data_IF_684449581204
#
_entry.id   IF_684449581204
#
_cell.length_a   1.000
_cell.length_b   1.000
_cell.length_c   1.000
_cell.angle_alpha   90.00
_cell.angle_beta   90.00
_cell.angle_gamma   90.00
#
_symmetry.space_group_name_H-M   'P 1'
#
loop_
_entity.id
_entity.type
_entity.pdbx_description
1 polymer ?
#
# COMPACT_ATOMS: atom_id res chain seq x y z
N UNK A 1 53.61 10.24 -58.47
CA UNK A 1 55.04 9.00 -58.47
C UNK A 1 55.78 8.97 -57.13
N UNK A 2 54.83 8.39 -56.35
CA UNK A 2 53.88 7.96 -55.19
C UNK A 2 54.39 7.32 -55.04
N UNK A 3 54.53 6.94 -53.73
CA UNK A 3 54.41 5.24 -52.84
C UNK A 3 53.64 6.27 -51.44
N UNK A 4 52.47 6.45 -51.00
CA UNK A 4 52.16 6.36 -49.60
C UNK A 4 51.65 5.28 -48.77
N UNK A 5 52.19 4.97 -48.18
CA UNK A 5 51.89 3.27 -47.50
C UNK A 5 51.11 3.78 -46.29
N UNK A 6 49.55 3.35 -46.42
CA UNK A 6 48.90 3.28 -45.55
C UNK A 6 48.69 2.42 -43.81
N UNK A 7 48.23 3.20 -42.96
CA UNK A 7 48.06 2.24 -41.77
C UNK A 7 47.04 3.11 -41.12
N UNK A 8 46.11 1.66 -40.77
CA UNK A 8 44.87 1.96 -40.28
C UNK A 8 44.63 1.88 -38.42
N UNK A 9 43.71 2.52 -38.18
CA UNK A 9 42.69 2.71 -37.13
C UNK A 9 42.64 1.31 -37.09
N UNK A 10 42.91 0.99 -35.41
CA UNK A 10 43.30 -0.57 -35.06
C UNK A 10 42.66 -0.95 -33.42
N UNK A 11 43.02 0.72 -32.49
CA UNK A 11 42.37 0.53 -31.23
C UNK A 11 41.36 0.71 -30.69
N UNK A 12 39.94 0.04 -31.51
CA UNK A 12 38.67 0.18 -30.68
C UNK A 12 38.29 -0.97 -30.89
N UNK A 13 38.86 -2.08 -31.12
CA UNK A 13 38.39 -3.78 -31.27
C UNK A 13 38.63 -4.37 -29.85
N UNK A 14 40.12 -3.64 -29.38
CA UNK A 14 40.35 -4.71 -28.50
C UNK A 14 39.67 -4.39 -26.77
N UNK A 15 39.29 -3.12 -26.66
CA UNK A 15 38.58 -1.94 -25.44
C UNK A 15 37.32 -3.43 -25.62
N UNK A 16 36.65 -3.50 -26.96
CA UNK A 16 35.52 -4.06 -26.95
C UNK A 16 35.55 -5.66 -26.24
N UNK A 17 36.48 -6.39 -26.56
CA UNK A 17 36.76 -7.57 -26.36
C UNK A 17 37.22 -8.08 -25.10
N UNK A 18 37.76 -7.08 -24.55
CA UNK A 18 37.84 -7.12 -22.54
C UNK A 18 36.43 -6.61 -22.14
N UNK A 19 35.67 -5.56 -22.47
CA UNK A 19 34.29 -5.64 -21.75
C UNK A 19 33.76 -6.52 -22.23
N UNK A 20 33.61 -7.33 -22.77
CA UNK A 20 32.69 -8.52 -23.22
C UNK A 20 32.86 -9.65 -22.21
N UNK A 21 34.48 -10.14 -22.34
CA UNK A 21 35.10 -10.74 -21.63
C UNK A 21 34.76 -10.96 -20.08
N UNK A 22 34.90 -9.61 -19.23
CA UNK A 22 34.52 -9.27 -18.36
C UNK A 22 33.15 -9.61 -17.83
N UNK A 23 31.99 -9.17 -18.88
CA UNK A 23 30.73 -9.42 -18.51
C UNK A 23 30.77 -11.04 -18.58
N UNK A 24 31.30 -11.62 -19.34
CA UNK A 24 31.20 -13.47 -19.41
C UNK A 24 31.26 -13.71 -17.98
N UNK A 25 32.70 -13.12 -17.68
CA UNK A 25 33.51 -13.94 -16.35
C UNK A 25 32.34 -13.49 -14.72
N UNK A 26 31.99 -12.50 -14.81
CA UNK A 26 31.05 -11.75 -13.72
C UNK A 26 29.66 -12.85 -13.92
N UNK A 27 29.18 -12.84 -15.01
CA UNK A 27 28.14 -14.17 -15.10
C UNK A 27 27.97 -15.27 -14.83
N UNK A 28 29.50 -15.62 -15.13
CA UNK A 28 29.57 -17.18 -14.76
C UNK A 28 30.32 -17.50 -13.03
N UNK A 29 30.65 -16.37 -12.68
CA UNK A 29 30.55 -16.36 -11.18
C UNK A 29 29.39 -16.17 -10.38
N UNK A 30 28.72 -15.71 -10.72
CA UNK A 30 27.24 -15.02 -10.23
C UNK A 30 26.27 -16.47 -10.34
N UNK A 31 26.29 -17.06 -11.40
CA UNK A 31 25.77 -18.22 -11.41
C UNK A 31 26.32 -19.84 -11.30
N UNK A 32 27.58 -19.73 -10.80
CA UNK A 32 28.20 -20.63 -9.46
C UNK A 32 27.77 -20.02 -8.34
N UNK A 33 27.70 -18.72 -7.71
CA UNK A 33 27.39 -18.41 -6.37
C UNK A 33 25.72 -19.07 -6.41
N UNK A 34 24.89 -18.83 -7.13
CA UNK A 34 23.64 -19.05 -7.16
C UNK A 34 23.27 -20.47 -6.95
N UNK A 35 24.15 -21.21 -7.90
CA UNK A 35 24.05 -22.82 -8.07
C UNK A 35 24.48 -23.27 -7.15
N UNK A 36 25.53 -22.85 -5.94
CA UNK A 36 26.34 -23.55 -4.98
C UNK A 36 25.19 -23.18 -3.52
N UNK A 37 24.45 -21.84 -3.60
CA UNK A 37 24.23 -21.25 -2.33
C UNK A 37 22.58 -21.01 -2.57
N UNK A 38 22.09 -21.20 -3.62
CA UNK A 38 20.74 -21.30 -3.37
C UNK A 38 19.95 -19.80 -3.33
N UNK A 39 21.05 -18.60 -2.92
CA UNK A 39 20.59 -17.25 -3.26
C UNK A 39 20.37 -16.71 -4.25
N UNK A 40 18.92 -15.45 -4.23
CA UNK A 40 19.16 -14.73 -5.02
C UNK A 40 20.23 -14.00 -6.03
N UNK A 41 19.86 -13.90 -7.39
CA UNK A 41 20.87 -13.27 -8.05
C UNK A 41 21.64 -11.91 -7.28
N UNK A 42 20.66 -11.30 -7.03
CA UNK A 42 20.73 -10.01 -6.46
C UNK A 42 22.20 -9.87 -5.18
N UNK A 43 21.87 -10.99 -4.20
CA UNK A 43 22.98 -11.18 -3.02
C UNK A 43 24.09 -12.11 -3.69
N UNK A 44 23.83 -12.68 -5.10
CA UNK A 44 25.18 -12.99 -5.60
C UNK A 44 25.76 -12.50 -6.15
N UNK A 45 25.35 -11.21 -6.60
CA UNK A 45 25.76 -9.96 -7.48
C UNK A 45 26.63 -8.91 -6.25
N UNK A 46 25.90 -9.28 -5.15
CA UNK A 46 26.33 -8.33 -4.00
C UNK A 46 27.43 -8.79 -3.37
N UNK A 47 27.44 -10.02 -3.31
CA UNK A 47 28.41 -11.02 -2.78
C UNK A 47 30.05 -10.99 -4.00
N UNK A 48 29.68 -11.28 -5.34
CA UNK A 48 30.57 -10.54 -5.97
C UNK A 48 31.12 -9.46 -6.22
N UNK A 49 30.88 -8.21 -6.26
CA UNK A 49 30.77 -7.20 -5.76
C UNK A 49 31.59 -7.08 -4.42
N UNK A 50 31.68 -7.84 -3.45
CA UNK A 50 32.14 -7.84 -2.07
C UNK A 50 33.62 -8.31 -2.42
N UNK A 51 33.20 -9.55 -3.45
CA UNK A 51 34.69 -10.63 -3.08
C UNK A 51 35.90 -9.90 -4.13
N UNK A 52 34.96 -9.02 -5.32
CA UNK A 52 36.11 -8.25 -6.18
C UNK A 52 36.57 -7.02 -5.39
N UNK A 53 36.16 -6.48 -4.37
CA UNK A 53 36.39 -5.49 -4.07
C UNK A 53 37.43 -5.13 -2.55
N UNK A 54 37.17 -7.00 -2.06
CA UNK A 54 38.27 -7.65 -1.20
C UNK A 54 39.71 -8.21 -1.50
N UNK A 55 39.19 -8.95 -3.40
CA UNK A 55 40.38 -9.14 -4.14
C UNK A 55 41.25 -8.15 -4.69
N UNK A 56 40.37 -6.89 -4.94
CA UNK A 56 41.58 -5.49 -5.48
C UNK A 56 42.37 -5.08 -4.41
N UNK A 57 41.84 -4.87 -2.80
CA UNK A 57 42.78 -4.88 -2.48
C UNK A 57 44.23 -5.38 -1.88
N UNK A 58 43.82 -6.92 -2.35
CA UNK A 58 45.11 -7.58 -2.58
C UNK A 58 45.91 -7.63 -3.34
N UNK A 59 45.68 -7.67 -4.60
CA UNK A 59 46.22 -7.28 -6.32
C UNK A 59 46.39 -6.00 -7.22
N UNK A 60 47.45 -5.49 -7.30
CA UNK A 60 48.10 -4.61 -8.10
C UNK A 60 47.63 -4.55 -9.54
N UNK A 61 46.50 -4.48 -9.97
CA UNK A 61 46.24 -4.17 -11.71
C UNK A 61 44.66 -3.71 -11.14
N UNK A 62 44.72 -2.99 -10.83
CA UNK A 62 43.86 -1.57 -10.71
C UNK A 62 42.46 -1.56 -12.02
N UNK A 63 43.19 -1.68 -13.29
CA UNK A 63 42.57 -1.62 -14.53
C UNK A 63 41.54 -3.16 -15.09
N UNK A 64 41.79 -3.92 -14.30
CA UNK A 64 41.30 -4.93 -14.72
C UNK A 64 40.30 -5.50 -13.54
N UNK A 65 40.62 -5.21 -12.47
CA UNK A 65 39.62 -4.91 -11.21
C UNK A 65 38.11 -3.71 -11.39
N UNK A 66 38.78 -2.79 -12.04
CA UNK A 66 37.76 -1.79 -12.04
C UNK A 66 37.40 -1.75 -13.78
N UNK A 67 37.65 -2.50 -14.12
CA UNK A 67 36.72 -3.21 -15.51
C UNK A 67 35.60 -4.57 -14.83
N UNK A 68 36.19 -5.13 -14.35
CA UNK A 68 35.42 -6.24 -13.40
C UNK A 68 34.12 -6.02 -12.18
N UNK A 69 34.58 -4.84 -11.85
CA UNK A 69 33.38 -3.81 -10.90
C UNK A 69 32.35 -3.58 -11.68
N UNK A 70 33.01 -2.70 -12.74
CA UNK A 70 31.83 -1.72 -13.86
C UNK A 70 31.47 -3.02 -14.65
N UNK A 71 31.63 -4.37 -14.56
CA UNK A 71 30.78 -5.56 -15.53
C UNK A 71 30.26 -6.29 -14.36
N UNK A 72 30.07 -6.34 -13.05
CA UNK A 72 29.10 -6.65 -12.10
C UNK A 72 27.72 -5.19 -12.21
N UNK A 73 28.31 -4.00 -11.81
CA UNK A 73 27.19 -3.17 -12.10
C UNK A 73 26.53 -3.22 -13.64
N UNK A 74 27.15 -3.21 -14.45
CA UNK A 74 26.49 -3.72 -15.80
C UNK A 74 25.36 -4.93 -15.98
N UNK A 75 25.72 -6.18 -15.15
CA UNK A 75 25.10 -7.29 -15.15
C UNK A 75 23.93 -6.75 -13.97
N UNK A 76 24.10 -6.34 -12.84
CA UNK A 76 23.17 -5.68 -12.42
C UNK A 76 22.13 -4.71 -12.71
N UNK A 77 22.73 -4.02 -14.25
CA UNK A 77 21.60 -2.86 -15.16
C UNK A 77 21.36 -3.77 -16.12
N UNK A 78 21.18 -4.93 -16.28
CA UNK A 78 20.46 -5.66 -17.45
C UNK A 78 19.43 -6.43 -17.32
N UNK A 79 18.73 -5.93 -18.39
CA UNK A 79 17.46 -6.76 -19.01
C UNK A 79 17.31 -8.01 -18.84
N UNK A 80 18.56 -8.67 -19.20
CA UNK A 80 19.08 -9.93 -19.42
C UNK A 80 19.07 -10.61 -18.05
N UNK A 81 18.68 -9.67 -17.02
CA UNK A 81 18.76 -10.82 -15.74
C UNK A 81 18.12 -11.96 -15.53
N UNK A 82 18.65 -12.99 -14.76
CA UNK A 82 17.77 -14.42 -14.95
C UNK A 82 16.96 -14.67 -14.53
N UNK A 83 16.34 -13.29 -13.27
CA UNK A 83 14.80 -13.06 -12.39
C UNK A 83 14.22 -13.01 -13.52
N UNK A 84 14.11 -11.51 -14.54
CA UNK A 84 13.39 -11.61 -15.39
C UNK A 84 13.49 -11.81 -16.64
N UNK A 85 14.03 -12.67 -17.02
CA UNK A 85 13.81 -13.85 -18.22
C UNK A 85 12.87 -14.56 -17.27
N UNK A 86 13.41 -15.18 -16.36
CA UNK A 86 12.16 -16.07 -15.52
C UNK A 86 10.89 -15.90 -15.02
N UNK A 87 10.68 -14.39 -15.01
CA UNK A 87 9.79 -13.55 -15.08
C UNK A 87 8.94 -13.81 -16.69
N UNK A 88 9.35 -12.98 -17.51
CA UNK A 88 8.90 -13.04 -19.04
C UNK A 88 8.77 -14.74 -19.13
N UNK A 89 9.57 -15.66 -19.81
CA UNK A 89 8.96 -16.66 -19.58
C UNK A 89 7.61 -17.19 -19.23
N UNK A 90 7.52 -17.29 -17.88
CA UNK A 90 5.86 -17.42 -16.97
C UNK A 90 5.21 -16.87 -17.13
N UNK A 91 5.07 -15.50 -17.35
CA UNK A 91 3.78 -14.64 -18.11
C UNK A 91 3.41 -15.04 -19.45
N UNK A 92 4.86 -15.10 -20.30
CA UNK A 92 4.18 -15.81 -21.61
C UNK A 92 3.61 -17.31 -21.85
N UNK A 93 4.05 -18.35 -20.72
CA UNK A 93 3.74 -19.54 -20.80
C UNK A 93 2.27 -19.43 -20.38
N UNK A 94 2.10 -18.78 -19.15
CA UNK A 94 0.76 -18.21 -18.71
C UNK A 94 -0.79 -17.98 -20.13
N UNK A 95 -0.04 -16.64 -20.40
CA UNK A 95 -0.35 -15.78 -21.77
C UNK A 95 -0.97 -17.19 -22.64
N UNK A 96 -0.75 -18.08 -23.23
CA UNK A 96 -0.58 -18.88 -24.27
C UNK A 96 -1.37 -19.94 -23.76
N UNK A 97 -1.40 -20.68 -22.29
CA UNK A 97 -2.45 -21.44 -21.24
C UNK A 97 -3.33 -21.05 -21.70
N UNK A 98 -3.67 -19.77 -21.15
CA UNK A 98 -4.74 -18.73 -20.76
C UNK A 98 -5.58 -18.43 -22.16
N UNK A 99 -4.69 -17.89 -23.84
CA UNK A 99 -5.30 -18.53 -25.04
C UNK A 99 -6.04 -19.14 -25.36
N UNK A 100 -5.34 -20.18 -24.97
CA UNK A 100 -5.34 -22.08 -25.30
C UNK A 100 -6.99 -22.35 -24.74
N UNK A 101 -7.35 -21.53 -23.21
CA UNK A 101 -8.49 -21.95 -22.48
C UNK A 101 -9.65 -21.07 -23.03
N UNK A 102 -9.28 -19.83 -23.39
CA UNK A 102 -10.57 -19.25 -24.05
C UNK A 102 -11.72 -19.79 -25.42
N UNK A 103 -10.46 -20.46 -26.07
CA UNK A 103 -10.52 -21.03 -27.45
C UNK A 103 -11.36 -22.16 -27.06
N UNK A 104 -11.05 -23.05 -26.32
CA UNK A 104 -11.45 -24.44 -26.40
C UNK A 104 -12.83 -24.18 -25.46
N UNK A 105 -13.25 -23.24 -25.03
CA UNK A 105 -14.37 -23.11 -23.90
C UNK A 105 -14.58 -24.41 -23.40
N UNK A 106 -13.22 -24.76 -22.85
CA UNK A 106 -13.10 -26.37 -21.34
C UNK A 106 -12.52 -25.04 -20.00
N UNK A 107 -13.79 -26.27 -19.20
CA UNK A 107 -13.13 -26.01 -17.81
C UNK A 107 -11.53 -26.64 -17.68
N UNK A 108 -10.74 -26.08 -17.49
CA UNK A 108 -9.23 -25.71 -17.01
C UNK A 108 -9.09 -27.52 -17.27
N UNK A 109 -8.59 -27.86 -18.67
CA UNK A 109 -8.57 -29.23 -18.94
C UNK A 109 -6.79 -29.52 -19.00
N UNK A 110 -6.62 -30.75 -19.01
CA UNK A 110 -5.39 -31.51 -18.61
C UNK A 110 -3.58 -30.61 -18.40
N UNK A 111 -3.57 -29.17 -18.76
CA UNK A 111 -3.01 -28.38 -18.59
C UNK A 111 -2.69 -27.58 -17.84
N UNK A 112 -4.09 -27.75 -16.41
CA UNK A 112 -4.06 -27.01 -15.50
C UNK A 112 -3.59 -26.82 -14.08
N UNK A 113 -2.49 -28.16 -14.24
CA UNK A 113 -1.44 -28.11 -12.92
C UNK A 113 -0.29 -27.38 -13.54
N UNK A 114 0.13 -27.60 -15.26
CA UNK A 114 1.38 -26.71 -15.39
C UNK A 114 0.85 -24.89 -15.38
N UNK A 115 -0.54 -24.48 -15.48
CA UNK A 115 -1.08 -23.22 -15.50
C UNK A 115 -0.69 -22.70 -13.91
N UNK A 116 -1.30 -23.94 -13.10
CA UNK A 116 -1.05 -23.27 -11.51
C UNK A 116 -0.04 -23.78 -10.78
N UNK A 117 1.13 -24.56 -11.61
CA UNK A 117 2.74 -24.17 -11.10
C UNK A 117 3.08 -23.06 -11.75
N UNK A 118 2.80 -22.50 -12.43
CA UNK A 118 3.39 -21.59 -13.43
C UNK A 118 2.89 -20.24 -12.54
N UNK A 119 1.39 -19.96 -12.22
CA UNK A 119 1.00 -18.67 -11.42
C UNK A 119 1.21 -19.15 -9.99
N UNK A 120 1.80 -20.45 -9.02
CA UNK A 120 2.28 -20.25 -7.85
C UNK A 120 3.63 -19.87 -8.33
N UNK A 121 4.42 -20.26 -9.01
CA UNK A 121 5.98 -19.47 -9.31
C UNK A 121 6.57 -18.37 -9.62
N UNK A 122 4.97 -17.66 -10.38
CA UNK A 122 4.88 -16.02 -10.63
C UNK A 122 5.18 -15.58 -9.10
N UNK A 123 3.95 -15.85 -8.46
CA UNK A 123 4.05 -15.76 -7.50
C UNK A 123 5.05 -15.67 -6.17
N UNK A 124 5.42 -16.85 -5.94
CA UNK A 124 6.54 -16.96 -5.25
C UNK A 124 7.92 -15.70 -5.81
N UNK A 125 7.96 -15.72 -7.20
CA UNK A 125 9.65 -14.82 -7.66
C UNK A 125 8.96 -13.26 -7.41
N UNK A 126 7.57 -13.02 -7.51
CA UNK A 126 7.27 -11.67 -6.82
C UNK A 126 7.52 -11.62 -5.38
N UNK A 127 6.99 -12.39 -4.85
CA UNK A 127 6.94 -12.35 -3.23
C UNK A 127 8.36 -12.14 -2.68
N UNK A 128 9.26 -12.53 -3.43
CA UNK A 128 10.90 -12.45 -2.79
C UNK A 128 11.59 -11.26 -3.36
N UNK A 129 10.77 -10.31 -2.93
CA UNK A 129 10.98 -8.43 -3.38
C UNK A 129 12.07 -7.85 -2.86
N UNK A 130 12.68 -8.56 -2.40
CA UNK A 130 14.10 -8.41 -1.40
C UNK A 130 15.29 -8.84 -2.06
N UNK A 131 15.00 -9.56 -3.66
CA UNK A 131 15.59 -10.04 -4.78
C UNK A 131 15.50 -9.59 -6.00
N UNK A 132 14.61 -8.92 -6.64
CA UNK A 132 14.15 -8.63 -7.77
C UNK A 132 14.33 -6.92 -8.12
N UNK A 133 15.45 -6.22 -9.09
CA UNK A 133 15.17 -4.89 -9.52
C UNK A 133 14.26 -4.63 -9.84
N UNK A 134 13.60 -4.20 -8.92
CA UNK A 134 12.48 -3.59 -9.01
C UNK A 134 12.05 -2.39 -10.03
N UNK A 135 13.40 -1.62 -9.89
CA UNK A 135 13.31 -0.80 -11.31
C UNK A 135 13.46 -1.33 -12.55
N UNK A 136 14.04 -2.47 -12.92
CA UNK A 136 14.54 -3.03 -14.08
C UNK A 136 12.91 -3.58 -14.31
N UNK A 137 12.24 -4.40 -13.30
CA UNK A 137 10.97 -4.94 -13.55
C UNK A 137 9.93 -4.07 -14.34
N UNK A 138 10.09 -2.87 -12.79
CA UNK A 138 8.76 -2.06 -13.87
C UNK A 138 9.34 -1.38 -15.59
N UNK A 139 10.60 -1.02 -15.53
CA UNK A 139 10.70 -1.22 -16.92
C UNK A 139 10.02 -2.01 -17.81
N UNK A 140 10.47 -3.47 -17.41
CA UNK A 140 9.94 -4.62 -18.34
C UNK A 140 8.29 -3.90 -18.27
N UNK A 141 7.77 -4.04 -17.14
CA UNK A 141 6.48 -4.06 -17.53
C UNK A 141 5.75 -3.26 -18.12
N UNK A 142 6.57 -1.99 -18.62
CA UNK A 142 6.41 -0.91 -19.37
C UNK A 142 6.41 -1.32 -21.21
N UNK A 143 6.67 -2.61 -21.43
CA UNK A 143 6.99 -3.02 -22.77
C UNK A 143 5.57 -3.62 -23.41
N UNK A 144 4.99 -2.98 -24.20
CA UNK A 144 3.55 -3.55 -25.00
C UNK A 144 3.84 -4.81 -25.15
N UNK A 145 4.58 -5.69 -25.17
CA UNK A 145 4.58 -7.23 -25.58
C UNK A 145 4.51 -7.95 -23.76
N UNK A 146 5.09 -7.47 -22.81
CA UNK A 146 4.75 -7.50 -21.47
C UNK A 146 3.06 -7.24 -21.29
N UNK A 147 3.12 -6.03 -21.97
CA UNK A 147 1.82 -5.62 -20.64
C UNK A 147 0.10 -6.24 -21.41
N UNK A 148 0.15 -7.06 -22.54
CA UNK A 148 -0.65 -7.66 -23.32
C UNK A 148 -0.42 -9.34 -22.43
N UNK A 149 0.37 -9.64 -22.62
CA UNK A 149 0.73 -11.45 -21.73
C UNK A 149 -0.08 -11.01 -19.75
N UNK A 150 -0.05 -9.48 -19.40
CA UNK A 150 0.01 -9.26 -17.88
C UNK A 150 -1.84 -9.21 -17.92
N UNK A 151 -2.32 -8.24 -19.52
CA UNK A 151 -3.36 -8.65 -19.66
C UNK A 151 -4.41 -10.05 -19.39
N UNK A 152 -3.72 -10.63 -20.31
CA UNK A 152 -4.17 -12.11 -20.29
C UNK A 152 -4.17 -12.93 -19.24
N UNK A 153 -3.28 -12.52 -18.41
CA UNK A 153 -3.10 -12.90 -16.94
C UNK A 153 -4.27 -13.24 -16.12
N UNK A 154 -4.51 -11.26 -16.17
CA UNK A 154 -5.82 -10.59 -15.13
C UNK A 154 -6.88 -11.25 -15.84
N UNK A 155 -6.92 -11.94 -17.64
CA UNK A 155 -8.33 -11.79 -18.04
C UNK A 155 -8.88 -13.62 -17.31
N UNK A 156 -7.70 -14.41 -16.83
CA UNK A 156 -7.75 -15.57 -16.25
C UNK A 156 -8.99 -15.18 -14.67
N UNK A 157 -8.63 -14.15 -14.61
CA UNK A 157 -9.93 -13.70 -13.16
C UNK A 157 -11.41 -13.67 -13.67
N UNK A 158 -11.64 -13.71 -14.90
CA UNK A 158 -13.09 -13.77 -15.55
C UNK A 158 -13.66 -15.29 -15.92
N UNK A 159 -12.57 -16.21 -15.89
CA UNK A 159 -12.85 -17.60 -16.01
C UNK A 159 -13.30 -18.45 -15.01
N UNK A 160 -13.75 -19.24 -14.88
CA UNK A 160 -14.35 -20.36 -13.64
C UNK A 160 -13.32 -21.11 -13.31
N UNK A 161 -12.27 -20.42 -12.44
CA UNK A 161 -11.03 -20.91 -12.01
C UNK A 161 -11.13 -21.11 -10.14
N UNK A 162 -10.68 -22.05 -9.74
CA UNK A 162 -11.06 -22.38 -8.20
C UNK A 162 -10.54 -21.00 -7.46
N UNK A 163 -11.40 -20.65 -6.40
CA UNK A 163 -11.44 -19.29 -5.60
C UNK A 163 -9.62 -19.31 -4.71
N UNK A 164 -8.52 -20.61 -4.74
CA UNK A 164 -7.62 -20.05 -4.79
C UNK A 164 -6.81 -19.52 -5.44
N UNK A 165 -6.92 -19.86 -7.20
CA UNK A 165 -6.51 -19.46 -7.98
C UNK A 165 -6.72 -17.86 -8.26
N UNK A 166 -7.86 -17.68 -7.99
CA UNK A 166 -8.15 -16.27 -7.77
C UNK A 166 -7.57 -14.98 -6.63
N UNK A 167 -7.55 -15.83 -5.73
CA UNK A 167 -6.80 -15.12 -4.73
C UNK A 167 -5.12 -15.22 -4.88
N UNK A 168 -4.35 -15.85 -5.58
CA UNK A 168 -3.27 -15.59 -5.80
C UNK A 168 -3.35 -14.96 -7.12
N UNK A 169 -4.02 -14.82 -8.36
CA UNK A 169 -4.07 -14.10 -9.43
C UNK A 169 -3.88 -12.57 -9.07
N UNK A 170 -5.11 -12.01 -7.68
CA UNK A 170 -5.05 -10.87 -6.96
C UNK A 170 -3.83 -10.35 -6.23
N UNK A 171 -3.36 -11.57 -5.55
CA UNK A 171 -1.65 -11.32 -5.24
C UNK A 171 -0.69 -10.74 -6.13
N UNK A 172 -0.46 -11.64 -7.31
CA UNK A 172 0.35 -11.10 -7.94
C UNK A 172 -0.01 -9.92 -8.52
N UNK A 173 -1.14 -9.77 -8.97
CA UNK A 173 -1.95 -8.14 -9.13
C UNK A 173 -1.33 -7.02 -8.39
N UNK A 174 -1.93 -7.34 -6.90
CA UNK A 174 -1.32 -6.69 -6.02
C UNK A 174 -0.06 -6.51 -5.94
N UNK A 175 0.94 -7.18 -5.86
CA UNK A 175 3.14 -6.82 -5.99
C UNK A 175 2.90 -6.37 -6.78
N UNK A 176 2.80 -6.52 -8.36
CA UNK A 176 2.58 -6.17 -9.75
C UNK A 176 2.31 -4.47 -9.44
N UNK A 177 0.76 -4.00 -9.21
CA UNK A 177 1.00 -2.83 -8.57
C UNK A 177 1.66 -1.76 -7.86
N UNK A 178 2.60 -2.58 -6.34
CA UNK A 178 3.45 -2.05 -5.85
C UNK A 178 4.48 -1.48 -6.38
N UNK A 179 4.87 -2.61 -7.58
CA UNK A 179 6.14 -1.95 -8.36
C UNK A 179 6.10 -1.40 -9.44
N UNK A 180 5.14 -1.31 -10.17
CA UNK A 180 4.94 -0.20 -10.80
C UNK A 180 3.47 0.26 -10.73
N UNK A 181 3.19 1.77 -10.29
CA UNK A 181 1.75 2.52 -9.94
C UNK A 181 1.25 2.83 -11.75
N UNK A 182 2.64 3.05 -12.72
CA UNK A 182 1.41 3.27 -14.07
C UNK A 182 0.71 2.29 -14.43
N UNK A 183 1.42 0.90 -14.32
CA UNK A 183 0.68 -0.21 -14.77
C UNK A 183 -1.06 -0.53 -13.82
N UNK A 184 -0.66 -0.09 -12.74
CA UNK A 184 -2.27 0.32 -11.95
C UNK A 184 -2.69 1.35 -12.35
N UNK A 185 -2.67 2.17 -13.05
CA UNK A 185 -3.57 3.16 -13.65
C UNK A 185 -4.08 2.81 -14.89
N UNK A 186 -3.25 2.40 -15.75
CA UNK A 186 -3.04 2.17 -17.26
C UNK A 186 -3.96 1.15 -17.31
N UNK A 187 -4.26 0.14 -16.78
CA UNK A 187 -4.37 -1.47 -17.51
C UNK A 187 -5.15 -2.14 -16.01
N UNK A 188 -4.90 -1.69 -14.89
CA UNK A 188 -5.73 -2.56 -13.24
C UNK A 188 -7.43 -1.70 -13.35
N UNK A 189 -7.09 -0.32 -13.09
CA UNK A 189 -8.42 0.28 -12.62
C UNK A 189 -9.55 -0.13 -13.31
N UNK A 190 -9.62 0.08 -14.82
CA UNK A 190 -10.60 -0.57 -15.81
C UNK A 190 -10.97 -1.53 -15.95
N UNK A 191 -10.16 -2.46 -15.28
CA UNK A 191 -9.78 -4.11 -15.90
C UNK A 191 -11.28 -4.59 -15.04
N UNK A 192 -12.07 -5.72 -15.69
CA UNK A 192 -13.03 -6.40 -14.59
C UNK A 192 -12.58 -7.39 -13.00
N UNK A 193 -11.12 -7.11 -13.23
CA UNK A 193 -10.57 -8.07 -12.08
C UNK A 193 -11.05 -7.01 -10.61
N UNK A 194 -11.18 -5.68 -11.17
CA UNK A 194 -11.55 -5.01 -9.88
C UNK A 194 -12.89 -5.73 -9.56
N UNK A 195 -14.03 -5.36 -10.34
CA UNK A 195 -15.28 -6.41 -10.18
C UNK A 195 -15.16 -7.44 -9.61
N UNK A 196 -14.65 -8.44 -10.05
CA UNK A 196 -14.18 -9.76 -9.71
C UNK A 196 -13.42 -9.61 -8.48
N UNK A 197 -12.67 -8.74 -7.61
CA UNK A 197 -12.53 -8.31 -5.89
C UNK A 197 -13.65 -8.34 -5.40
N UNK A 198 -14.29 -7.76 -5.93
CA UNK A 198 -15.82 -6.94 -5.10
C UNK A 198 -16.66 -8.20 -4.83
N UNK A 199 -16.76 -8.96 -6.13
CA UNK A 199 -17.65 -10.10 -5.45
C UNK A 199 -17.06 -11.42 -4.76
N UNK A 200 -15.48 -11.73 -5.40
CA UNK A 200 -15.10 -12.23 -4.37
C UNK A 200 -15.57 -11.79 -2.93
N UNK A 201 -14.95 -11.26 -2.71
CA UNK A 201 -15.90 -10.52 -1.33
C UNK A 201 -17.09 -10.39 -0.95
N UNK A 202 -17.54 -10.38 -1.40
CA UNK A 202 -19.24 -10.54 -0.98
C UNK A 202 -19.56 -12.14 -0.96
N UNK A 203 -18.97 -12.79 -2.10
CA UNK A 203 -19.52 -14.24 -1.70
C UNK A 203 -18.60 -14.75 -0.87
N UNK A 204 -17.67 -14.70 -0.23
CA UNK A 204 -16.91 -15.13 0.71
C UNK A 204 -17.05 -14.98 2.04
N UNK A 205 -17.30 -13.64 2.23
CA UNK A 205 -17.44 -13.27 4.01
C UNK A 205 -18.66 -14.00 4.27
N UNK A 206 -19.32 -14.60 3.92
CA UNK A 206 -20.52 -15.93 4.05
C UNK A 206 -20.22 -16.71 4.86
N UNK A 207 -19.33 -16.96 3.78
CA UNK A 207 -19.05 -18.55 4.24
C UNK A 207 -17.93 -18.48 5.36
N UNK A 208 -17.25 -16.92 5.36
CA UNK A 208 -15.74 -17.13 5.91
C UNK A 208 -16.56 -17.01 7.88
N UNK A 209 -18.02 -16.15 7.70
CA UNK A 209 -18.47 -15.90 8.89
C UNK A 209 -19.12 -17.08 9.22
N UNK A 210 -19.03 -18.44 8.83
CA UNK A 210 -20.15 -19.77 8.55
C UNK A 210 -19.35 -20.72 9.23
N UNK A 211 -18.66 -20.78 8.47
CA UNK A 211 -17.47 -22.22 8.16
C UNK A 211 -16.56 -22.35 8.86
N UNK A 212 -15.93 -20.92 8.70
CA UNK A 212 -14.17 -20.50 9.24
C UNK A 212 -13.32 -20.95 8.15
N UNK A 213 -13.04 -20.63 6.69
CA UNK A 213 -13.02 -21.23 5.81
C UNK A 213 -11.85 -21.17 5.21
N UNK A 214 -11.37 -22.05 4.74
CA UNK A 214 -10.23 -21.59 3.13
C UNK A 214 -9.83 -20.62 2.40
N UNK A 215 -11.15 -19.47 2.47
CA UNK A 215 -11.23 -18.81 1.57
C UNK A 215 -10.29 -16.95 1.99
N UNK A 216 -9.90 -16.90 3.47
CA UNK A 216 -9.32 -16.06 4.15
C UNK A 216 -8.18 -15.66 3.08
N UNK A 217 -7.35 -15.89 2.78
CA UNK A 217 -6.40 -15.53 2.13
C UNK A 217 -6.56 -14.88 0.59
N UNK A 218 -7.37 -15.46 0.12
CA UNK A 218 -8.18 -14.80 -1.28
C UNK A 218 -9.04 -13.65 -1.12
N UNK A 219 -9.49 -13.46 0.20
CA UNK A 219 -10.36 -11.85 0.43
C UNK A 219 -9.21 -11.31 0.83
N UNK A 220 -7.89 -11.32 2.03
CA UNK A 220 -6.61 -10.65 2.69
C UNK A 220 -6.74 -9.82 0.65
N UNK A 221 -6.28 -10.95 -0.01
CA UNK A 221 -5.75 -10.44 -1.03
C UNK A 221 -6.41 -9.87 -2.14
N UNK A 222 -7.89 -9.79 -2.25
CA UNK A 222 -8.83 -9.11 -3.04
C UNK A 222 -8.37 -7.49 -2.42
N UNK A 223 -8.83 -8.10 -1.11
CA UNK A 223 -8.64 -6.06 -0.26
C UNK A 223 -7.21 -5.33 -0.50
N UNK A 224 -6.52 -6.39 0.01
CA UNK A 224 -5.13 -5.61 -0.57
C UNK A 224 -4.99 -4.84 -1.51
N UNK A 225 -5.26 -5.62 -3.15
CA UNK A 225 -5.45 -5.19 -4.55
C UNK A 225 -6.52 -4.14 -4.40
N UNK A 226 -7.61 -4.00 -4.09
CA UNK A 226 -8.54 -2.67 -3.82
C UNK A 226 -8.37 -1.98 -3.24
N UNK A 227 -7.44 -1.54 -1.75
CA UNK A 227 -6.27 -0.78 -1.37
C UNK A 227 -5.85 0.00 -1.95
N UNK A 228 -4.67 -0.83 -2.34
CA UNK A 228 -3.75 -0.20 -3.55
C UNK A 228 -3.86 1.08 -4.78
N UNK A 229 -5.40 0.23 -5.01
CA UNK A 229 -6.01 1.15 -6.19
C UNK A 229 -6.42 2.05 -6.02
N UNK A 230 -7.15 2.14 -4.88
CA UNK A 230 -7.63 3.63 -4.04
C UNK A 230 -6.82 4.52 -3.73
N UNK A 231 -5.59 4.51 -3.59
CA UNK A 231 -4.18 4.90 -3.00
C UNK A 231 -3.99 5.42 -4.40
N UNK A 232 -3.97 5.21 -5.59
CA UNK A 232 -3.66 5.70 -6.79
C UNK A 232 -4.57 7.01 -7.31
N UNK A 233 -5.30 7.47 -6.21
CA UNK A 233 -6.16 8.97 -6.61
C UNK A 233 -6.78 9.42 -7.52
N UNK A 234 -6.31 8.11 -8.77
CA UNK A 234 -7.38 8.16 -10.38
C UNK A 234 -8.89 7.72 -9.71
N UNK A 235 -9.43 8.22 -11.09
CA UNK A 235 -11.33 7.96 -10.68
C UNK A 235 -11.37 6.16 -11.33
N UNK A 236 -12.49 5.93 -10.45
CA UNK A 236 -12.68 4.46 -11.10
C UNK A 236 -14.06 4.94 -12.12
N UNK A 237 -14.02 3.59 -13.21
CA UNK A 237 -15.43 3.73 -13.65
C UNK A 237 -16.49 3.83 -13.07
N UNK A 238 -17.25 4.49 -13.54
CA UNK A 238 -18.93 4.51 -12.81
C UNK A 238 -19.60 3.10 -12.00
N UNK A 239 -19.56 2.34 -12.82
CA UNK A 239 -20.21 0.95 -12.30
C UNK A 239 -19.21 -0.01 -11.19
N UNK A 240 -17.78 0.09 -11.35
CA UNK A 240 -17.17 -0.13 -10.17
C UNK A 240 -16.86 0.70 -8.97
N UNK A 241 -17.45 2.01 -9.17
CA UNK A 241 -17.49 2.88 -8.18
C UNK A 241 -19.35 2.61 -7.10
N UNK A 242 -19.82 2.47 -8.20
CA UNK A 242 -21.55 1.98 -7.92
C UNK A 242 -21.25 0.74 -7.23
N UNK A 243 -20.38 -0.43 -7.72
CA UNK A 243 -20.54 -1.39 -6.44
C UNK A 243 -19.63 -1.04 -5.02
N UNK A 244 -19.00 -0.51 -5.48
CA UNK A 244 -17.66 0.16 -4.17
C UNK A 244 -18.26 0.93 -2.90
N UNK A 245 -19.24 1.92 -3.34
CA UNK A 245 -20.10 2.58 -3.00
C UNK A 245 -22.00 2.13 -2.24
N UNK A 246 -21.54 0.89 -2.96
CA UNK A 246 -22.77 0.11 -1.90
C UNK A 246 -22.98 -0.14 -0.66
N UNK A 247 -23.77 0.43 -0.06
CA UNK A 247 -24.59 0.13 1.39
C UNK A 247 -24.40 -1.84 1.73
N UNK A 248 -24.14 -2.48 0.85
CA UNK A 248 -24.60 -3.75 1.37
C UNK A 248 -23.22 -4.40 1.06
N UNK A 249 -21.94 -3.85 0.32
CA UNK A 249 -20.85 -3.79 0.34
C UNK A 249 -20.05 -3.45 1.78
N UNK A 250 -20.63 -2.20 1.69
CA UNK A 250 -19.55 -1.65 2.95
C UNK A 250 -20.46 -2.38 4.17
N UNK A 251 -21.96 -3.22 4.06
CA UNK A 251 -21.83 -3.67 4.93
C UNK A 251 -21.25 -4.62 5.48
N UNK A 252 -21.18 -5.42 4.30
CA UNK A 252 -20.32 -7.01 4.59
C UNK A 252 -19.01 -6.74 5.20
N UNK A 253 -18.45 -5.66 4.95
CA UNK A 253 -17.04 -5.36 5.50
C UNK A 253 -17.11 -4.97 6.83
N UNK A 254 -17.79 -4.25 7.30
CA UNK A 254 -18.39 -4.16 8.60
C UNK A 254 -18.41 -5.39 9.21
N UNK A 255 -19.23 -6.11 9.07
CA UNK A 255 -19.93 -7.85 9.39
C UNK A 255 -18.42 -8.53 9.54
N UNK A 256 -17.65 -8.19 8.62
CA UNK A 256 -16.28 -9.21 8.20
C UNK A 256 -15.66 -8.52 9.34
N UNK A 257 -15.84 -7.50 9.56
CA UNK A 257 -14.82 -7.34 10.83
C UNK A 257 -14.88 -7.73 12.15
N UNK A 258 -16.56 -7.18 12.40
CA UNK A 258 -17.01 -7.61 13.98
C UNK A 258 -16.79 -8.96 13.55
N UNK A 259 -17.18 -9.99 12.79
CA UNK A 259 -17.19 -11.43 12.89
C UNK A 259 -16.13 -12.57 12.71
N UNK A 260 -14.79 -11.90 13.06
CA UNK A 260 -13.57 -12.32 12.21
C UNK A 260 -12.66 -12.95 13.10
N UNK A 261 -13.35 -13.06 14.77
CA UNK A 261 -13.02 -13.10 15.75
C UNK A 261 -11.58 -12.46 15.88
N UNK A 262 -10.45 -13.50 16.19
CA UNK A 262 -8.83 -13.12 16.50
C UNK A 262 -7.73 -13.22 15.26
N UNK A 263 -8.49 -12.95 14.07
CA UNK A 263 -8.13 -12.81 12.61
C UNK A 263 -7.13 -11.38 12.52
N UNK A 264 -6.11 -11.19 12.98
CA UNK A 264 -5.68 -9.83 13.20
C UNK A 264 -4.86 -9.30 11.94
N UNK A 265 -4.62 -9.91 10.98
CA UNK A 265 -4.02 -9.89 9.21
C UNK A 265 -5.48 -9.91 8.58
N UNK A 266 -6.50 -10.31 8.51
CA UNK A 266 -7.79 -9.97 7.88
C UNK A 266 -8.29 -8.61 8.21
N UNK A 267 -8.59 -8.81 9.53
CA UNK A 267 -8.93 -7.26 10.34
C UNK A 267 -8.48 -5.99 9.95
N UNK A 268 -6.81 -6.26 9.96
CA UNK A 268 -6.68 -5.01 9.35
C UNK A 268 -6.51 -4.64 8.05
N UNK A 269 -6.64 -5.66 7.10
CA UNK A 269 -6.63 -5.14 5.86
C UNK A 269 -8.21 -5.05 5.32
N UNK A 270 -8.67 -4.71 5.99
CA UNK A 270 -10.22 -4.69 5.66
C UNK A 270 -10.54 -3.21 6.69
N UNK A 271 -9.60 -2.80 7.35
CA UNK A 271 -9.65 -1.62 8.38
C UNK A 271 -8.57 -0.27 7.04
N UNK A 272 -7.65 -0.95 7.14
CA UNK A 272 -7.20 -0.36 5.85
C UNK A 272 -7.51 -0.04 4.66
N UNK A 273 -8.26 -0.99 3.97
CA UNK A 273 -9.32 -0.98 3.22
C UNK A 273 -10.41 0.37 3.30
N UNK A 274 -11.11 0.25 4.50
CA UNK A 274 -12.18 1.24 4.72
C UNK A 274 -11.68 2.65 4.75
N UNK A 275 -10.07 2.81 5.59
CA UNK A 275 -9.13 4.20 5.71
C UNK A 275 -9.06 4.41 3.66
N UNK A 276 -8.61 3.85 3.02
CA UNK A 276 -7.90 4.42 1.72
C UNK A 276 -9.17 4.20 1.25
N UNK A 277 -10.48 3.82 1.06
CA UNK A 277 -11.58 4.41 0.34
C UNK A 277 -11.78 5.56 1.11
N UNK A 278 -12.32 5.89 2.77
CA UNK A 278 -12.45 7.25 3.04
C UNK A 278 -11.31 8.69 2.57
N UNK A 279 -10.48 8.29 2.50
CA UNK A 279 -9.36 9.19 2.28
C UNK A 279 -9.67 10.17 0.50
N UNK A 280 -10.59 9.21 -0.34
CA UNK A 280 -11.49 9.77 -1.23
C UNK A 280 -12.21 10.82 -1.40
N UNK A 281 -12.40 11.03 -0.28
CA UNK A 281 -14.12 12.00 0.18
C UNK A 281 -13.54 13.20 0.97
N UNK A 282 -14.01 14.58 0.39
CA UNK A 282 -13.45 15.58 0.88
C UNK A 282 -14.45 16.04 2.05
N UNK A 283 -16.13 15.49 1.78
CA UNK A 283 -16.88 15.72 2.00
C UNK A 283 -17.68 14.77 3.21
N UNK A 284 -17.90 14.23 4.34
CA UNK A 284 -18.61 13.42 5.23
C UNK A 284 -19.84 13.02 4.66
N UNK A 285 -20.69 14.20 4.07
CA UNK A 285 -22.11 13.69 3.84
C UNK A 285 -21.79 13.16 2.74
N UNK A 286 -21.62 13.54 1.81
CA UNK A 286 -20.87 12.13 0.39
C UNK A 286 -20.40 11.08 0.16
N UNK A 287 -19.95 10.78 1.46
CA UNK A 287 -19.15 9.79 1.91
C UNK A 287 -19.95 8.66 2.15
N UNK A 288 -19.67 7.29 1.43
CA UNK A 288 -20.27 6.16 1.49
C UNK A 288 -19.80 5.83 2.47
N UNK A 289 -19.40 5.45 3.54
CA UNK A 289 -18.50 4.84 4.40
C UNK A 289 -19.62 5.58 5.35
N UNK A 290 -19.76 7.06 5.59
CA UNK A 290 -20.32 7.55 7.04
C UNK A 290 -21.70 7.23 6.50
N UNK A 291 -22.02 7.72 5.58
CA UNK A 291 -23.36 7.16 5.17
C UNK A 291 -23.86 6.05 5.91
N UNK A 292 -23.41 4.71 5.11
CA UNK A 292 -23.19 3.72 5.31
C UNK A 292 -23.21 3.30 6.87
N UNK A 293 -22.33 4.00 8.00
CA UNK A 293 -22.62 3.43 9.45
C UNK A 293 -23.63 4.14 9.71
N UNK A 294 -23.80 5.45 9.87
CA UNK A 294 -25.43 5.84 9.53
C UNK A 294 -26.39 4.97 9.65
N UNK A 295 -26.25 4.51 8.49
CA UNK A 295 -27.75 3.52 8.04
C UNK A 295 -27.73 2.39 8.78
N UNK A 296 -26.79 1.75 9.12
CA UNK A 296 -26.55 0.87 10.44
C UNK A 296 -27.41 0.79 11.60
N UNK A 297 -26.74 2.13 12.19
CA UNK A 297 -27.31 2.92 13.83
C UNK A 297 -27.81 1.57 14.50
N UNK A 298 -26.90 0.80 14.26
CA UNK A 298 -26.58 -0.14 15.54
C UNK A 298 -24.94 -0.49 16.00
N UNK A 299 -24.48 -0.01 17.25
CA UNK A 299 -23.35 0.20 17.95
C UNK A 299 -22.79 -1.30 18.22
N UNK A 300 -23.54 -2.51 18.37
CA UNK A 300 -22.90 -3.66 18.21
C UNK A 300 -22.65 -4.08 16.90
N UNK A 301 -22.81 -3.35 16.14
CA UNK A 301 -22.26 -4.16 14.38
C UNK A 301 -21.11 -2.84 14.06
N UNK A 302 -20.13 -2.06 14.82
CA UNK A 302 -19.35 -1.64 14.41
C UNK A 302 -18.16 -1.70 15.83
N UNK A 303 -18.32 -2.20 16.50
CA UNK A 303 -17.85 -2.00 17.92
C UNK A 303 -16.54 -2.34 17.58
N UNK A 304 -16.13 -3.31 16.95
CA UNK A 304 -14.58 -3.74 16.72
C UNK A 304 -14.08 -2.85 15.68
N UNK A 305 -14.39 -2.68 14.72
CA UNK A 305 -14.01 -1.71 14.02
C UNK A 305 -13.39 -0.29 14.55
N UNK A 306 -14.94 0.27 15.39
CA UNK A 306 -14.18 1.33 16.18
C UNK A 306 -13.13 1.34 17.20
N UNK A 307 -13.11 -0.04 17.79
CA UNK A 307 -12.11 -0.20 19.12
C UNK A 307 -10.81 0.02 18.08
N UNK A 308 -10.97 -0.90 16.89
CA UNK A 308 -9.30 -0.87 16.28
C UNK A 308 -8.97 0.42 15.74
N UNK A 309 -9.76 1.16 15.70
CA UNK A 309 -9.29 2.54 14.93
C UNK A 309 -8.81 3.51 16.14
N UNK A 310 -9.65 3.22 17.40
CA UNK A 310 -8.92 3.99 18.74
C UNK A 310 -7.60 3.64 19.19
N UNK A 311 -7.36 1.90 18.81
CA UNK A 311 -6.44 1.36 19.06
C UNK A 311 -4.95 1.64 18.22
N UNK A 312 -5.62 2.19 16.60
CA UNK A 312 -4.87 2.91 16.10
C UNK A 312 -3.78 4.28 16.37
N UNK A 313 -5.34 4.74 16.48
CA UNK A 313 -5.48 5.84 16.79
C UNK A 313 -4.13 6.34 18.02
N UNK A 314 -4.14 5.56 19.06
CA UNK A 314 -3.46 5.77 20.18
C UNK A 314 -2.05 5.56 19.70
N UNK A 315 -1.67 4.13 18.59
CA UNK A 315 -0.49 4.10 18.60
C UNK A 315 0.48 5.52 17.61
N UNK A 316 -0.68 6.12 17.25
CA UNK A 316 0.16 7.43 16.58
C UNK A 316 0.55 7.24 15.29
N UNK A 317 0.15 6.00 14.30
CA UNK A 317 0.94 5.20 13.30
C UNK A 317 -0.29 4.99 12.28
N UNK A 318 -0.26 5.82 11.77
CA UNK A 318 -1.03 5.22 9.90
C UNK A 318 -0.74 4.12 9.49
N UNK A 319 -2.06 2.75 9.66
CA UNK A 319 -1.77 2.01 8.90
C UNK A 319 -1.67 2.27 7.28
N UNK A 320 -1.74 3.18 6.61
CA UNK A 320 -1.61 3.32 5.04
C UNK A 320 -0.73 4.01 4.40
N UNK A 321 0.41 5.03 5.69
CA UNK A 321 1.27 6.01 5.46
C UNK A 321 1.30 6.71 4.12
N UNK A 322 -0.13 7.13 4.12
CA UNK A 322 -0.68 8.25 3.41
C UNK A 322 0.53 10.00 3.32
N UNK A 323 1.12 10.13 2.41
CA UNK A 323 2.34 11.05 2.71
C UNK A 323 1.14 12.77 2.61
N UNK A 324 0.24 12.97 2.36
CA UNK A 324 -0.75 13.73 2.85
C UNK A 324 -1.74 14.26 4.06
N UNK A 325 -2.26 13.02 4.34
CA UNK A 325 -3.19 13.07 5.41
C UNK A 325 -3.15 11.97 6.14
N UNK A 326 -3.31 12.15 7.22
CA UNK A 326 -3.34 10.80 8.25
C UNK A 326 -4.52 10.46 7.99
N UNK A 327 -4.85 9.16 7.51
CA UNK A 327 -5.76 8.37 7.39
C UNK A 327 -7.00 8.29 8.66
N UNK A 328 -6.64 8.03 9.60
CA UNK A 328 -6.71 7.87 11.09
C UNK A 328 -7.82 9.21 11.59
N UNK A 329 -6.80 10.34 11.31
CA UNK A 329 -7.94 11.74 11.87
C UNK A 329 -8.53 12.19 10.79
N UNK A 330 -8.00 11.87 9.49
CA UNK A 330 -9.33 12.23 8.36
C UNK A 330 -10.59 11.44 8.91
N UNK A 331 -10.57 10.08 9.19
CA UNK A 331 -11.97 9.22 9.42
C UNK A 331 -12.54 9.63 10.40
N UNK A 332 -11.94 10.02 11.84
CA UNK A 332 -12.57 10.78 12.79
C UNK A 332 -12.89 11.92 12.62
N UNK A 333 -12.00 13.00 12.00
CA UNK A 333 -12.81 14.15 11.50
C UNK A 333 -14.00 14.02 10.42
N UNK A 334 -14.12 12.98 9.76
CA UNK A 334 -15.61 12.63 9.16
C UNK A 334 -16.60 12.28 10.04
N UNK A 335 -15.90 11.70 11.33
CA UNK A 335 -17.15 10.69 11.95
C UNK A 335 -17.72 11.98 12.42
N UNK A 336 -16.83 13.11 13.05
CA UNK A 336 -17.06 14.24 14.04
C UNK A 336 -18.29 15.21 13.07
N UNK A 337 -17.71 15.48 11.89
CA UNK A 337 -18.06 16.20 11.20
C UNK A 337 -19.03 16.60 10.64
N UNK A 338 -19.89 15.50 10.07
CA UNK A 338 -21.23 15.22 10.14
C UNK A 338 -22.18 15.40 11.07
N UNK A 339 -23.08 16.05 10.96
CA UNK A 339 -24.30 16.24 12.38
C UNK A 339 -24.25 15.45 13.08
N UNK A 340 -24.37 15.21 14.60
CA UNK A 340 -24.07 14.67 15.65
C UNK A 340 -24.65 13.45 15.63
N UNK A 341 -25.16 13.13 15.11
CA UNK A 341 -26.12 11.66 15.21
C UNK A 341 -24.97 10.46 14.31
N UNK A 342 -23.93 11.08 13.71
CA UNK A 342 -23.31 9.69 13.46
C UNK A 342 -22.22 9.46 14.37
N UNK A 343 -21.79 10.27 15.15
CA UNK A 343 -20.42 9.98 16.27
C UNK A 343 -21.42 9.65 17.41
N UNK A 344 -22.72 10.41 17.52
CA UNK A 344 -23.79 9.60 18.69
C UNK A 344 -24.09 7.96 18.62
N UNK A 345 -24.57 7.90 17.84
CA UNK A 345 -24.96 6.35 17.21
C UNK A 345 -23.92 5.75 17.31
N UNK A 346 -22.39 5.82 16.98
CA UNK A 346 -21.41 4.68 17.24
C UNK A 346 -20.59 4.37 18.36
N UNK A 347 -20.35 5.90 18.87
CA UNK A 347 -19.24 6.13 20.01
C UNK A 347 -20.03 6.41 21.18
N UNK A 348 -19.77 5.42 22.26
CA UNK A 348 -19.66 5.48 23.63
C UNK A 348 -19.03 7.13 24.39
N UNK A 349 -19.47 7.80 25.30
CA UNK A 349 -19.04 8.43 25.93
C UNK A 349 -17.38 8.34 26.34
N UNK A 350 -17.16 6.86 26.85
CA UNK A 350 -15.89 6.25 26.97
C UNK A 350 -15.05 6.54 26.24
N UNK A 351 -15.24 6.26 24.90
CA UNK A 351 -14.30 5.85 23.87
C UNK A 351 -14.13 7.25 23.42
N UNK A 352 -15.28 8.31 23.26
CA UNK A 352 -14.97 10.37 23.31
C UNK A 352 -13.62 10.67 24.36
N UNK A 353 -14.33 10.14 25.24
CA UNK A 353 -13.06 10.73 26.42
C UNK A 353 -11.67 10.10 26.23
N UNK A 354 -11.08 8.70 25.52
CA UNK A 354 -10.16 8.05 25.43
C UNK A 354 -9.72 8.74 24.15
N UNK A 355 -10.59 9.29 22.97
CA UNK A 355 -9.72 9.85 21.91
C UNK A 355 -9.44 11.57 22.60
N UNK A 356 -10.35 11.97 23.30
CA UNK A 356 -9.54 13.11 23.71
C UNK A 356 -7.83 13.29 24.73
N UNK A 357 -8.01 12.19 25.16
CA UNK A 357 -7.08 11.41 25.94
C UNK A 357 -6.01 11.64 25.50
N UNK A 358 -6.17 11.08 24.53
CA UNK A 358 -4.95 10.56 23.41
C UNK A 358 -4.66 11.81 22.60
N UNK A 359 -5.59 12.61 21.90
CA UNK A 359 -5.32 14.06 21.56
C UNK A 359 -5.13 15.13 22.30
N UNK A 360 -5.24 14.77 23.55
CA UNK A 360 -3.91 15.53 24.91
C UNK A 360 -2.91 15.66 25.07
N UNK A 361 -2.66 13.93 24.94
CA UNK A 361 -1.37 13.96 25.23
C UNK A 361 -0.29 13.98 23.91
N UNK A 362 -0.89 13.84 22.68
CA UNK A 362 -0.13 14.05 21.59
C UNK A 362 0.29 15.82 20.95
N UNK A 363 -1.14 16.51 21.56
CA UNK A 363 -0.52 17.95 21.77
C UNK A 363 0.17 18.61 22.54
N UNK A 364 0.68 17.76 23.33
CA UNK A 364 1.46 17.91 24.69
C UNK A 364 3.14 17.31 24.13
N UNK A 365 3.04 16.45 23.49
CA UNK A 365 4.32 15.46 23.08
C UNK A 365 4.95 16.22 21.81
N UNK A 366 4.21 17.05 21.08
CA UNK A 366 4.48 17.43 20.01
C UNK A 366 5.26 18.95 19.78
N UNK A 367 6.04 19.29 19.04
CA UNK A 367 6.26 20.83 18.88
C UNK A 367 4.95 21.44 18.04
N UNK A 368 5.02 22.58 18.59
CA UNK A 368 4.49 23.77 18.66
C UNK A 368 4.43 24.14 17.09
N UNK A 369 5.21 23.91 16.21
CA UNK A 369 5.19 24.39 14.83
C UNK A 369 4.93 23.12 13.74
N UNK A 370 4.77 22.15 14.46
CA UNK A 370 4.12 20.69 13.68
C UNK A 370 2.85 20.73 13.34
N UNK A 371 2.85 20.47 11.52
CA UNK A 371 1.56 21.13 10.71
C UNK A 371 0.95 19.67 11.25
N UNK A 372 1.03 18.63 11.70
CA UNK A 372 0.16 17.61 12.54
C UNK A 372 -0.74 18.03 13.62
N UNK A 373 -0.06 18.67 14.42
CA UNK A 373 -0.49 19.65 15.88
C UNK A 373 -2.12 20.34 15.29
N UNK A 374 -1.90 20.54 14.06
CA UNK A 374 -3.53 21.39 13.68
C UNK A 374 -4.41 20.64 13.17
N UNK A 375 -3.92 19.06 12.30
CA UNK A 375 -4.95 18.57 12.49
C UNK A 375 -5.46 17.99 13.58
N UNK A 376 -4.97 17.60 14.60
CA UNK A 376 -5.67 17.06 15.88
C UNK A 376 -6.09 18.09 16.51
N UNK A 377 -5.73 19.43 16.57
CA UNK A 377 -6.83 20.65 17.20
C UNK A 377 -8.05 20.60 16.37
N UNK A 378 -7.78 20.74 14.57
CA UNK A 378 -9.37 20.73 14.05
C UNK A 378 -10.06 19.60 15.01
N UNK A 379 -9.63 18.70 14.93
CA UNK A 379 -10.44 17.04 15.38
C UNK A 379 -11.08 17.16 16.77
N UNK A 380 -10.04 17.99 17.62
CA UNK A 380 -10.42 18.64 19.21
C UNK A 380 -11.43 19.23 18.65
N UNK A 381 -11.79 20.55 17.94
CA UNK A 381 -12.76 21.61 17.84
C UNK A 381 -14.25 20.57 17.65
N UNK A 382 -14.17 19.60 16.37
CA UNK A 382 -15.37 18.84 16.32
C UNK A 382 -15.86 18.32 16.71
N UNK A 383 -15.02 17.40 17.59
CA UNK A 383 -14.84 16.56 18.94
C UNK A 383 -15.90 17.57 20.47
N UNK A 384 -15.32 18.75 20.43
CA UNK A 384 -15.82 19.33 21.36
C UNK A 384 -17.03 20.05 21.02
N UNK A 385 -17.25 20.52 19.78
CA UNK A 385 -18.42 20.96 19.38
C UNK A 385 -19.92 19.83 19.18
N UNK A 386 -19.79 18.45 19.14
CA UNK A 386 -20.94 17.57 18.90
C UNK A 386 -21.36 17.37 20.79
N UNK A 387 -21.10 18.66 21.78
CA UNK A 387 -21.65 18.38 22.62
C UNK A 387 -21.60 17.41 23.71
N UNK A 388 -20.90 16.47 23.45
CA UNK A 388 -20.46 15.36 24.53
C UNK A 388 -19.58 15.55 25.29
N UNK A 389 -18.59 16.28 25.64
CA UNK A 389 -17.57 16.67 26.61
C UNK A 389 -18.23 17.67 27.19
N UNK A 390 -18.54 17.65 28.88
CA UNK A 390 -18.06 18.83 29.15
C UNK A 390 -17.22 18.96 30.41
N UNK A 391 -17.06 20.11 31.33
CA UNK A 391 -16.08 20.34 32.19
C UNK A 391 -15.84 19.21 33.35
N UNK A 392 -16.84 18.39 33.76
CA UNK A 392 -16.82 17.30 34.41
C UNK A 392 -16.67 16.10 33.86
N UNK A 393 -16.21 16.15 32.48
CA UNK A 393 -15.92 14.74 31.63
C UNK A 393 -14.77 14.62 31.32
N UNK A 394 -14.56 15.74 31.02
CA UNK A 394 -12.74 15.78 30.60
C UNK A 394 -11.82 15.80 31.33
N UNK A 395 -10.52 14.65 31.63
CA UNK A 395 -10.37 14.21 32.13
C UNK A 395 -8.64 14.64 32.85
N UNK A 396 -8.36 15.18 31.53
CA UNK A 396 -7.00 16.01 31.23
C UNK A 396 -7.17 17.58 30.54
N UNK A 397 -7.72 18.23 31.25
CA UNK A 397 -8.38 19.31 31.49
C UNK A 397 -6.78 20.64 31.30
N UNK A 398 -6.46 20.44 32.41
CA UNK A 398 -5.07 20.93 32.86
C UNK A 398 -3.95 20.90 31.89
N UNK A 399 -4.10 19.33 31.09
CA UNK A 399 -2.38 19.16 30.20
C UNK A 399 -3.14 20.15 29.11
N UNK A 400 -4.89 19.94 28.72
CA UNK A 400 -5.16 20.93 27.22
C UNK A 400 -5.08 22.54 27.81
N UNK A 401 -4.99 22.95 29.09
CA UNK A 401 -5.29 23.87 29.38
C UNK A 401 -3.48 24.87 28.78
N UNK A 402 -2.35 23.94 29.40
CA UNK A 402 -1.16 24.04 29.42
C UNK A 402 -0.42 23.98 28.16
N UNK A 403 -1.14 23.20 27.22
CA UNK A 403 -0.63 23.11 25.79
C UNK A 403 -1.09 23.99 25.03
N UNK A 404 -2.79 24.58 25.34
CA UNK A 404 -3.41 25.80 24.33
C UNK A 404 -2.14 27.25 25.05
N UNK A 405 -1.85 27.32 26.50
CA UNK A 405 -0.70 28.30 26.55
C UNK A 405 0.06 28.35 26.25
N UNK A 406 0.65 27.44 25.84
CA UNK A 406 2.02 27.42 24.88
C UNK A 406 1.55 27.83 23.79
N UNK A 407 0.75 26.88 23.05
CA UNK A 407 0.62 27.37 21.22
C UNK A 407 0.51 28.46 21.84
N UNK A 408 -0.62 29.56 22.37
CA UNK A 408 -1.11 30.91 22.16
C UNK A 408 -0.01 31.81 22.57
N UNK A 409 0.91 31.63 23.97
CA UNK A 409 2.06 32.68 24.05
C UNK A 409 3.58 32.29 23.22
N UNK A 410 3.72 30.97 22.30
CA UNK A 410 4.63 31.35 21.61
C UNK A 410 5.02 31.79 19.87
N UNK A 411 5.95 32.50 19.80
CA UNK A 411 6.08 33.39 18.73
C UNK A 411 6.10 32.79 17.77
N UNK A 412 6.37 31.81 17.49
CA UNK A 412 6.96 30.63 16.42
C UNK A 412 5.35 29.82 15.78
N UNK A 413 4.22 29.64 17.17
CA UNK A 413 3.35 29.19 16.44
C UNK A 413 2.52 29.02 15.33
N UNK A 414 1.97 28.21 14.89
CA UNK A 414 1.41 28.27 13.46
C UNK A 414 0.26 29.29 13.66
N UNK A 415 -0.28 30.03 12.91
CA UNK A 415 -1.10 31.31 12.67
C UNK A 415 -2.59 30.80 12.56
N UNK A 416 -2.93 29.23 12.14
CA UNK A 416 -3.72 28.37 11.82
C UNK A 416 -4.26 27.62 13.76
N UNK A 417 -2.97 26.69 14.03
CA UNK A 417 -3.38 26.38 15.43
C UNK A 417 -3.85 27.61 16.91
N UNK A 418 -3.63 29.07 16.32
CA UNK A 418 -3.96 30.02 17.31
C UNK A 418 -5.03 30.45 17.27
N UNK A 419 -5.74 30.32 15.69
CA UNK A 419 -7.31 30.38 15.41
C UNK A 419 -8.43 29.58 15.88
N UNK A 420 -7.89 27.87 15.39
CA UNK A 420 -8.21 26.96 15.86
C UNK A 420 -8.70 26.94 17.66
N UNK A 421 -7.35 27.11 18.37
CA UNK A 421 -7.26 27.44 20.14
C UNK A 421 -8.26 28.52 20.45
N UNK A 422 -8.43 29.42 19.69
CA UNK A 422 -9.37 30.46 20.14
C UNK A 422 -10.71 30.60 19.67
N UNK A 423 -10.70 29.73 19.05
CA UNK A 423 -12.10 29.65 18.72
C UNK A 423 -12.83 28.21 19.50
N UNK A 424 -12.05 27.83 19.63
CA UNK A 424 -12.22 26.54 20.78
C UNK A 424 -12.26 26.90 22.19
N UNK A 425 -12.02 27.85 22.56
CA UNK A 425 -12.02 28.71 24.17
C UNK A 425 -13.25 29.92 23.75
N UNK A 426 -13.76 30.04 22.98
CA UNK A 426 -15.03 31.06 22.48
C UNK A 426 -16.48 29.88 22.75
N UNK A 427 -15.95 28.87 22.14
CA UNK A 427 -17.26 28.33 22.41
C UNK A 427 -17.26 27.44 24.07
N UNK A 428 -16.26 26.82 24.40
CA UNK A 428 -15.97 26.26 25.67
C UNK A 428 -15.14 26.92 27.01
N UNK A 429 -16.26 28.26 27.51
CA UNK A 429 -15.29 28.56 28.35
C UNK A 429 -14.72 28.30 29.63
N UNK A 430 -15.16 27.51 29.65
CA UNK A 430 -14.39 26.42 31.17
C UNK A 430 -13.09 25.65 30.71
N UNK A 431 -13.04 25.48 29.24
CA UNK A 431 -11.26 25.21 29.16
C UNK A 431 -10.27 26.76 29.09
N UNK A 432 -11.27 28.03 29.17
CA UNK A 432 -10.46 29.11 29.42
C UNK A 432 -10.26 29.05 31.22
N UNK A 433 -8.98 29.79 31.29
CA UNK A 433 -8.07 30.08 32.45
C UNK A 433 -8.25 31.60 32.68
N UNK A 434 -8.24 32.15 33.70
CA UNK A 434 -7.88 33.64 33.95
C UNK A 434 -6.76 34.18 32.93
N UNK A 435 -5.79 33.45 32.86
CA UNK A 435 -4.19 33.98 32.26
C UNK A 435 -4.02 33.44 30.74
N UNK A 436 -5.07 33.16 30.42
CA UNK A 436 -5.16 33.36 28.60
C UNK A 436 -5.23 34.42 27.99
N UNK A 437 -4.43 34.74 26.64
CA UNK A 437 -4.58 36.22 25.95
C UNK A 437 -5.51 35.60 25.05
N UNK A 438 -7.03 36.22 24.84
CA UNK A 438 -7.94 36.14 23.84
C UNK A 438 -7.48 37.22 22.46
N UNK A 439 -6.43 36.31 21.47
CA UNK A 439 -6.29 37.57 20.73
C UNK A 439 -7.46 37.25 19.25
N UNK A 440 -8.03 38.53 19.29
CA UNK A 440 -9.06 38.52 18.26
C UNK A 440 -8.27 38.67 16.98
#
# INVERSE_FOLDING_TARGET
>A
MDDSIIMNNNDDDDDNNTIEHSDEIVSDIISLIHSTTHSSYVICSQLSSKLISYLSQIHMNDNQWHDLEKAVERFDQSIDHPDLRRFRQLIETISICSNDCEERNYTLGRDANTLFESICQLQELLQSHVNLHCTLLSKLIEQNDIQLHLIDVMNLTGMNVGNQIHGILCDIVHLLCQINRTFSVTNVIDHPIVSNCIRIIQTSINSICSTGDNAKPTVIFALRLLTDLLLTNESFPVHVYGQLSNCVFLKSIFDLIENSGEDNELILTAVKFILSFNLRFDYPHENPIMLTLLAVNEQISCRELIERLILLFNRSVDPIECKTTNSIIKFFSDLFGDQATTSDALLYDSDRRLIVEIISRELSDRSITDEATTTYLSLLELILRSQSITSETCTRIDELQTSFRAHLYAENCLKQNRFIINEILRQHCWLSTNDMPFYL
#
